data_IF_168262630765
#
_entry.id   IF_168262630765
#
_cell.length_a   1.000
_cell.length_b   1.000
_cell.length_c   1.000
_cell.angle_alpha   90.00
_cell.angle_beta   90.00
_cell.angle_gamma   90.00
#
_symmetry.space_group_name_H-M   'P 1'
#
loop_
_entity.id
_entity.type
_entity.pdbx_description
1 polymer ?
#
# COMPACT_ATOMS: atom_id res chain seq x y z
N UNK A 1 9.69 -6.81 10.38
CA UNK A 1 8.96 -6.06 9.81
C UNK A 1 7.43 -6.85 10.02
N UNK A 2 6.73 -5.93 9.98
CA UNK A 2 5.40 -6.46 10.29
C UNK A 2 4.30 -5.79 9.80
N UNK A 3 4.50 -5.96 8.27
CA UNK A 3 3.36 -6.14 7.42
C UNK A 3 2.51 -7.25 7.67
N UNK A 4 1.38 -7.00 8.67
CA UNK A 4 0.16 -8.37 8.89
C UNK A 4 -0.24 -8.89 8.04
N UNK A 5 -0.93 -8.02 6.29
CA UNK A 5 -1.53 -8.27 5.54
C UNK A 5 -1.15 -7.85 4.21
N UNK A 6 -1.40 -8.52 3.18
CA UNK A 6 -1.46 -7.53 1.60
C UNK A 6 -2.42 -8.43 1.11
N UNK A 7 -3.55 -7.55 0.50
CA UNK A 7 -4.62 -8.19 -0.47
C UNK A 7 -4.23 -7.18 -1.42
N UNK A 8 -3.83 -7.14 -2.91
CA UNK A 8 -3.65 -6.32 -3.73
C UNK A 8 -4.78 -7.48 -4.65
N UNK A 9 -5.22 -6.36 -4.91
CA UNK A 9 -5.94 -7.16 -6.49
C UNK A 9 -5.76 -6.89 -7.87
N UNK A 10 -4.44 -6.99 -8.43
CA UNK A 10 -3.86 -6.99 -9.08
C UNK A 10 -5.36 -7.05 -10.87
N UNK A 11 -6.08 -7.32 -10.62
CA UNK A 11 -7.10 -7.52 -11.83
C UNK A 11 -7.64 -5.27 -11.39
N UNK A 12 -7.80 -5.10 -10.68
CA UNK A 12 -7.93 -3.75 -10.44
C UNK A 12 -7.07 -2.64 -10.27
N UNK A 13 -5.84 -2.64 -10.37
CA UNK A 13 -4.75 -2.12 -9.89
C UNK A 13 -4.78 -1.47 -8.78
N UNK A 14 -5.33 -2.04 -7.92
CA UNK A 14 -5.49 -1.42 -6.18
C UNK A 14 -5.71 -2.33 -5.47
N UNK A 15 -5.57 -2.25 -3.99
CA UNK A 15 -5.32 -2.81 -2.89
C UNK A 15 -5.07 -2.32 -1.53
N UNK A 16 -4.90 -3.61 -0.60
CA UNK A 16 -4.99 -3.34 0.48
C UNK A 16 -3.95 -3.52 1.41
N UNK A 17 -3.34 -2.63 2.40
CA UNK A 17 -2.14 -3.03 2.96
C UNK A 17 -2.39 -3.21 4.67
N UNK A 18 -1.91 -3.76 5.53
CA UNK A 18 -2.68 -3.80 7.31
C UNK A 18 -0.81 -4.14 7.77
N UNK A 19 -0.84 -2.74 7.92
CA UNK A 19 0.78 -2.97 9.40
C UNK A 19 -0.06 -3.28 10.49
N UNK A 20 1.05 -3.87 11.74
CA UNK A 20 0.86 -3.90 12.57
C UNK A 20 0.91 -3.31 13.89
N UNK A 21 2.07 -2.11 13.03
CA UNK A 21 2.70 -1.03 14.16
C UNK A 21 2.23 -0.36 14.87
N UNK A 22 2.51 -0.02 16.10
CA UNK A 22 2.43 0.30 17.24
C UNK A 22 1.92 1.88 17.43
N UNK A 23 2.19 2.83 15.97
CA UNK A 23 1.94 3.45 15.86
C UNK A 23 2.21 4.38 13.83
N UNK A 24 1.27 5.34 13.89
CA UNK A 24 0.98 5.73 12.31
C UNK A 24 2.37 5.98 11.57
N UNK A 25 3.08 6.77 12.50
CA UNK A 25 4.65 7.17 11.56
C UNK A 25 5.13 5.49 11.13
N UNK A 26 5.24 4.19 12.27
CA UNK A 26 6.01 3.36 12.14
C UNK A 26 5.08 2.37 10.72
N UNK A 27 3.99 2.66 11.20
CA UNK A 27 2.86 1.48 9.70
C UNK A 27 3.21 2.42 8.53
N UNK A 28 3.48 3.44 8.36
CA UNK A 28 3.79 4.42 7.18
C UNK A 28 5.05 4.19 6.66
N UNK A 29 6.15 4.10 7.24
CA UNK A 29 7.14 3.59 7.22
C UNK A 29 7.33 2.04 6.62
N UNK A 30 6.77 1.24 7.60
CA UNK A 30 6.80 -0.25 7.40
C UNK A 30 6.02 -0.17 5.78
N UNK A 31 5.16 0.48 5.43
CA UNK A 31 4.37 -0.03 4.09
C UNK A 31 5.10 0.79 2.97
N UNK A 32 5.61 1.82 3.25
CA UNK A 32 6.67 2.45 2.00
C UNK A 32 7.71 1.48 1.72
N UNK A 33 8.34 0.69 3.02
CA UNK A 33 9.26 -0.21 2.77
C UNK A 33 8.70 -1.25 1.71
N UNK A 34 7.84 -2.06 2.03
CA UNK A 34 7.28 -2.98 1.15
C UNK A 34 7.17 -2.73 0.17
N UNK A 35 6.44 -0.96 -0.51
CA UNK A 35 6.00 -1.00 -1.76
C UNK A 35 7.28 -0.70 -2.46
N UNK A 36 8.60 -0.21 -1.99
CA UNK A 36 9.62 -0.07 -2.79
C UNK A 36 10.84 -1.23 -2.67
N UNK A 37 10.26 -1.96 -2.40
CA UNK A 37 10.33 -3.64 -2.73
C UNK A 37 9.36 -3.71 -3.45
N UNK A 38 8.44 -3.86 -3.73
CA UNK A 38 7.74 -4.55 -4.39
C UNK A 38 6.75 -3.63 -5.57
N UNK A 39 7.80 -2.47 -6.51
CA UNK A 39 7.20 -2.42 -7.89
C UNK A 39 5.82 -3.38 -8.43
N UNK A 40 5.39 -2.09 -8.94
CA UNK A 40 4.86 -0.70 -9.09
C UNK A 40 3.76 -0.42 -7.84
N UNK A 41 3.77 -1.22 -7.01
CA UNK A 41 2.30 -0.19 -6.03
C UNK A 41 3.10 0.85 -5.31
N UNK A 42 2.08 1.70 -5.20
CA UNK A 42 2.17 3.27 -4.55
C UNK A 42 0.97 3.50 -3.45
N UNK A 43 1.24 4.33 -2.99
CA UNK A 43 0.42 4.89 -1.88
C UNK A 43 -0.71 5.43 -2.80
N UNK A 44 -1.96 5.18 -2.08
CA UNK A 44 -3.17 5.76 -2.92
C UNK A 44 -3.70 6.96 -2.19
N UNK A 45 -3.47 6.91 -0.96
CA UNK A 45 -3.44 8.18 0.25
C UNK A 45 -2.27 7.63 1.48
N UNK A 46 -2.29 8.69 2.27
CA UNK A 46 -0.99 8.53 2.76
C UNK A 46 -1.64 8.56 4.31
N UNK A 47 -2.82 8.58 4.53
CA UNK A 47 -3.45 8.69 5.85
C UNK A 47 -4.03 7.49 6.03
N UNK A 48 -3.48 6.42 6.61
CA UNK A 48 -4.30 5.10 7.14
C UNK A 48 -5.34 5.34 8.20
N UNK A 49 -5.83 4.75 7.61
CA UNK A 49 -7.41 4.02 8.83
C UNK A 49 -7.30 3.00 10.07
N UNK A 50 -7.05 3.45 10.96
CA UNK A 50 -7.08 2.17 12.20
C UNK A 50 -8.44 1.22 12.04
N UNK A 51 -8.17 0.25 11.62
CA UNK A 51 -9.21 -0.92 11.88
C UNK A 51 -9.65 -0.44 13.74
N UNK A 52 -10.64 -1.65 13.50
CA UNK A 52 -11.39 -2.09 14.90
C UNK A 52 -10.72 -3.47 15.37
N UNK A 53 -9.89 -3.86 14.34
CA UNK A 53 -8.95 -5.29 14.76
C UNK A 53 -7.45 -4.45 15.46
N UNK A 54 -7.22 -3.05 15.77
CA UNK A 54 -5.87 -2.40 15.79
C UNK A 54 -4.99 -2.21 14.93
N UNK A 55 -5.09 -2.80 13.80
CA UNK A 55 -4.04 -2.53 12.45
C UNK A 55 -4.23 -0.85 11.86
N UNK A 56 -3.08 -0.69 11.68
CA UNK A 56 -3.32 0.30 10.17
C UNK A 56 -3.54 -0.07 9.17
N UNK A 57 -4.91 0.11 8.07
CA UNK A 57 -4.89 0.04 6.49
C UNK A 57 -4.46 1.22 6.15
N UNK A 58 -3.99 0.65 5.14
CA UNK A 58 -3.78 1.55 3.79
C UNK A 58 -4.31 1.32 2.66
N UNK A 59 -4.77 1.91 1.85
CA UNK A 59 -4.47 1.92 0.45
C UNK A 59 -3.97 1.62 -0.77
N UNK A 60 -3.41 0.91 -1.53
CA UNK A 60 -2.17 1.01 -2.27
C UNK A 60 -2.90 0.86 -3.78
N UNK A 61 -2.30 1.83 -4.73
CA UNK A 61 -2.52 1.74 -6.43
C UNK A 61 -1.29 1.15 -7.34
N UNK A 62 -1.45 0.61 -8.18
CA UNK A 62 -0.66 0.03 -9.06
C UNK A 62 -0.32 1.75 -9.59
N UNK A 63 0.89 1.41 -9.60
CA UNK A 63 1.88 3.16 -10.19
C UNK A 63 1.69 2.20 -11.76
N UNK A 64 1.00 2.60 -12.53
CA UNK A 64 1.10 3.04 -13.97
C UNK A 64 2.10 4.43 -14.34
N UNK A 65 3.36 4.20 -14.22
CA UNK A 65 4.44 4.73 -14.18
C UNK A 65 3.92 5.28 -16.07
N UNK A 66 3.89 6.54 -16.33
CA UNK A 66 3.44 6.46 -17.68
C UNK A 66 4.18 6.11 -18.71
N UNK A 67 3.63 4.71 -18.93
CA UNK A 67 3.56 4.39 -20.35
C UNK A 67 2.55 3.94 -21.16
N UNK A 68 1.45 5.38 -20.88
CA UNK A 68 0.46 5.30 -21.68
C UNK A 68 0.98 6.52 -22.63
N UNK A 69 2.58 6.57 -22.97
CA UNK A 69 2.83 7.31 -24.00
C UNK A 69 3.03 6.38 -25.14
N UNK A 70 2.11 5.67 -25.85
CA UNK A 70 2.31 5.10 -26.74
C UNK A 70 1.50 3.50 -26.80
N UNK A 71 -0.15 3.50 -26.84
CA UNK A 71 -1.18 2.41 -27.65
C UNK A 71 -2.14 3.14 -28.28
N UNK A 72 -3.00 3.24 -29.38
CA UNK A 72 -3.75 3.61 -30.15
C UNK A 72 -4.31 4.87 -30.54
#
# INVERSE_FOLDING_TARGET
MAVARVNVKEQYGSGEIWSDAENETAAVQEVQEWLDAHPPWEFQSLEPVRGDDGHYKFTVTRSYAEGAKGAA
#
